data_IF_055897652593
#
_entry.id   IF_055897652593
#
_cell.length_a   1.000
_cell.length_b   1.000
_cell.length_c   1.000
_cell.angle_alpha   90.00
_cell.angle_beta   90.00
_cell.angle_gamma   90.00
#
_symmetry.space_group_name_H-M   'P 1'
#
loop_
_entity.id
_entity.type
_entity.pdbx_description
1 polymer ?
#
# COMPACT_ATOMS: atom_id res chain seq x y z
N UNK A 1 -21.34 3.43 -24.01
CA UNK A 1 -19.67 3.60 -24.06
C UNK A 1 -19.97 3.80 -22.29
N UNK A 2 -19.24 2.90 -21.09
CA UNK A 2 -19.10 3.13 -19.78
C UNK A 2 -19.25 4.32 -19.13
N UNK A 3 -19.53 5.26 -18.62
CA UNK A 3 -19.33 6.49 -17.86
C UNK A 3 -18.06 6.19 -16.79
N UNK A 4 -16.81 6.85 -17.57
CA UNK A 4 -14.98 6.62 -16.58
C UNK A 4 -15.70 6.95 -15.11
N UNK A 5 -16.44 7.36 -14.80
CA UNK A 5 -17.19 7.96 -12.98
C UNK A 5 -17.31 6.90 -12.79
N UNK A 6 -18.35 6.04 -13.07
CA UNK A 6 -18.91 4.91 -12.64
C UNK A 6 -17.83 3.54 -12.25
N UNK A 7 -16.77 3.65 -13.09
CA UNK A 7 -15.78 2.82 -13.52
C UNK A 7 -15.14 2.95 -12.10
N UNK A 8 -14.66 4.23 -12.20
CA UNK A 8 -13.43 4.87 -11.08
C UNK A 8 -14.71 4.34 -9.48
N UNK A 9 -15.33 5.04 -9.02
CA UNK A 9 -16.39 4.37 -8.17
C UNK A 9 -16.75 2.81 -8.04
N UNK A 10 -16.58 2.32 -8.43
CA UNK A 10 -17.07 0.70 -8.85
C UNK A 10 -15.04 0.11 -8.50
N UNK A 11 -14.33 0.55 -9.29
CA UNK A 11 -12.62 0.14 -8.44
C UNK A 11 -12.51 0.51 -6.85
N UNK A 12 -13.11 1.56 -6.53
CA UNK A 12 -12.84 2.22 -5.13
C UNK A 12 -13.48 0.80 -4.17
N UNK A 13 -14.55 1.01 -4.74
CA UNK A 13 -15.67 -0.47 -4.17
C UNK A 13 -15.27 -1.33 -3.42
N UNK A 14 -14.51 -1.80 -4.67
CA UNK A 14 -13.65 -3.20 -5.03
C UNK A 14 -12.33 -2.96 -4.08
N UNK A 15 -11.79 -1.96 -3.84
CA UNK A 15 -10.42 -2.36 -3.34
C UNK A 15 -10.91 -2.01 -1.99
N UNK A 16 -11.79 -0.89 -1.44
CA UNK A 16 -12.54 -1.49 -0.01
C UNK A 16 -12.76 -2.40 0.72
N UNK A 17 -13.71 -3.43 -0.07
CA UNK A 17 -13.81 -4.62 0.06
C UNK A 17 -13.12 -5.31 0.24
N UNK A 18 -12.16 -5.38 -0.98
CA UNK A 18 -10.55 -6.37 -0.75
C UNK A 18 -9.58 -6.43 0.47
N UNK A 19 -9.86 -4.67 1.35
CA UNK A 19 -9.02 -4.51 2.42
C UNK A 19 -10.14 -4.76 3.76
N UNK A 20 -11.03 -4.72 3.57
CA UNK A 20 -12.10 -5.68 4.80
C UNK A 20 -12.02 -7.42 4.37
N UNK A 21 -11.89 -7.89 3.53
CA UNK A 21 -11.58 -8.93 3.21
C UNK A 21 -10.27 -9.54 3.94
N UNK A 22 -8.62 -8.85 3.70
CA UNK A 22 -7.80 -8.88 4.12
C UNK A 22 -7.95 -8.57 5.80
N UNK A 23 -8.58 -7.53 6.28
CA UNK A 23 -8.30 -7.25 7.83
C UNK A 23 -8.92 -8.62 8.90
N UNK A 24 -10.22 -8.93 7.94
CA UNK A 24 -10.69 -9.93 8.57
C UNK A 24 -9.84 -11.20 8.74
N UNK A 25 -9.09 -11.97 7.83
CA UNK A 25 -8.60 -12.87 7.55
C UNK A 25 -6.50 -12.78 7.93
N UNK A 26 -6.26 -12.01 8.26
CA UNK A 26 -5.00 -11.37 8.58
C UNK A 26 -4.96 -10.92 9.83
N UNK A 27 -5.52 -9.94 10.47
CA UNK A 27 -5.50 -8.43 10.99
C UNK A 27 -5.17 -9.20 12.46
N UNK A 28 -5.08 -10.57 12.62
CA UNK A 28 -4.71 -10.93 14.20
C UNK A 28 -3.51 -12.12 13.58
N UNK A 29 -3.12 -12.38 13.01
CA UNK A 29 -1.67 -12.67 12.21
C UNK A 29 -0.69 -11.25 12.93
N UNK A 30 -0.86 -10.01 12.61
CA UNK A 30 -0.17 -9.01 12.88
C UNK A 30 -0.09 -8.16 14.54
N UNK A 31 1.17 -8.16 14.30
CA UNK A 31 1.36 -7.23 15.20
C UNK A 31 0.87 -5.69 15.06
N UNK A 32 0.18 -4.96 16.07
CA UNK A 32 -0.10 -3.21 15.86
C UNK A 32 0.41 -2.42 15.13
N UNK A 33 2.46 -2.73 15.51
CA UNK A 33 2.94 -2.22 14.24
C UNK A 33 2.90 -2.60 13.09
N UNK A 34 2.99 -3.66 12.62
CA UNK A 34 2.87 -4.85 11.29
C UNK A 34 1.28 -4.11 11.06
N UNK A 35 0.00 -3.79 11.49
CA UNK A 35 -0.96 -3.69 11.54
C UNK A 35 -0.77 -1.55 10.60
N UNK A 36 -0.10 -1.02 11.33
CA UNK A 36 -0.19 0.20 11.10
C UNK A 36 0.66 1.03 9.97
N UNK A 37 1.85 -0.08 9.62
CA UNK A 37 2.69 -0.42 8.35
C UNK A 37 1.96 -0.82 7.08
N UNK A 38 1.46 -2.28 7.04
CA UNK A 38 0.73 -2.50 5.87
C UNK A 38 -0.71 -1.65 5.67
N UNK A 39 -1.53 -0.92 6.62
CA UNK A 39 -2.28 0.02 6.24
C UNK A 39 -1.99 1.21 5.57
N UNK A 40 -0.47 1.78 5.63
CA UNK A 40 -0.02 2.35 5.03
C UNK A 40 0.61 2.35 3.73
N UNK A 41 0.97 1.52 3.51
CA UNK A 41 1.34 0.16 2.43
C UNK A 41 0.12 0.43 1.54
N UNK A 42 -1.41 0.34 1.90
CA UNK A 42 -2.21 -0.19 1.23
C UNK A 42 -2.97 0.73 0.70
N UNK A 43 -3.09 2.17 1.93
CA UNK A 43 -3.60 3.33 1.44
C UNK A 43 -2.74 4.01 0.18
N UNK A 44 -1.39 4.22 0.33
CA UNK A 44 -0.19 4.95 -0.70
C UNK A 44 -0.20 3.68 -2.20
N UNK A 45 -0.41 2.45 -2.05
CA UNK A 45 -0.73 1.50 -3.23
C UNK A 45 -2.08 1.20 -3.71
N UNK A 46 -3.12 0.41 -3.10
CA UNK A 46 -4.23 0.14 -3.66
C UNK A 46 -5.03 1.12 -3.67
N UNK A 47 -5.27 1.74 -2.65
CA UNK A 47 -6.01 2.82 -2.21
C UNK A 47 -5.69 3.92 -3.00
N UNK A 48 -4.97 4.21 -4.22
CA UNK A 48 -4.54 4.90 -4.95
C UNK A 48 -4.48 4.31 -6.48
N UNK A 49 -5.03 3.22 -6.54
CA UNK A 49 -4.87 2.22 -7.63
C UNK A 49 -3.34 2.06 -8.34
N UNK A 50 -3.03 2.14 -7.23
CA UNK A 50 -1.19 1.83 -7.52
C UNK A 50 -1.08 0.24 -7.26
N UNK A 51 -0.01 -0.15 -8.23
CA UNK A 51 0.49 -1.58 -8.17
C UNK A 51 1.97 -1.15 -6.66
N UNK A 52 2.51 0.17 -7.22
CA UNK A 52 3.73 -0.03 -6.50
C UNK A 52 3.93 1.35 -5.98
N UNK A 53 3.92 2.01 -4.47
CA UNK A 53 4.75 2.94 -4.13
C UNK A 53 6.23 3.21 -3.95
N UNK A 54 6.94 4.32 -3.75
CA UNK A 54 8.15 5.02 -3.98
C UNK A 54 7.79 5.50 -2.27
N UNK A 55 8.17 4.84 -1.09
CA UNK A 55 8.30 5.16 -0.17
C UNK A 55 9.38 5.42 1.22
N UNK A 56 9.87 6.75 1.50
CA UNK A 56 10.74 6.66 2.37
C UNK A 56 10.41 6.33 3.93
N UNK A 57 11.15 5.54 4.34
CA UNK A 57 11.31 5.67 6.34
C UNK A 57 10.50 6.66 6.72
N UNK A 58 10.77 7.61 6.58
CA UNK A 58 10.55 9.43 7.30
C UNK A 58 9.06 9.51 6.69
N UNK A 59 8.79 9.10 5.42
CA UNK A 59 7.46 9.15 5.54
C UNK A 59 6.27 8.25 6.34
N UNK A 60 7.04 6.91 6.38
CA UNK A 60 5.97 5.77 7.60
C UNK A 60 6.13 6.04 8.52
N UNK A 61 7.29 6.87 9.10
CA UNK A 61 7.63 7.69 10.63
C UNK A 61 6.68 9.02 10.75
N UNK A 62 6.80 9.70 9.77
CA UNK A 62 6.11 11.17 9.79
C UNK A 62 5.28 11.56 8.92
N UNK A 63 4.53 10.77 7.80
CA UNK A 63 3.79 10.91 7.09
C UNK A 63 4.34 11.76 5.59
N UNK A 64 3.08 12.12 4.95
CA UNK A 64 3.28 12.46 3.54
C UNK A 64 2.42 14.00 3.79
N UNK A 65 3.39 15.06 3.71
CA UNK A 65 2.49 16.46 3.44
C UNK A 65 3.61 16.78 1.95
N UNK A 66 2.36 17.76 1.35
CA UNK A 66 2.80 18.46 0.36
C UNK A 66 3.66 19.83 0.53
N UNK A 67 4.06 20.50 -0.42
CA UNK A 67 4.42 21.34 -0.56
C UNK A 67 3.34 22.94 -0.02
N UNK A 68 2.19 22.37 -0.35
CA UNK A 68 1.15 23.43 0.03
C UNK A 68 0.57 23.13 1.89
N UNK A 69 1.52 22.46 2.42
CA UNK A 69 1.38 21.85 3.72
C UNK A 69 0.21 20.64 4.17
N UNK A 70 -0.87 20.42 2.93
CA UNK A 70 -1.80 19.38 3.30
C UNK A 70 -1.76 18.36 3.15
N UNK A 71 -1.75 17.47 4.28
CA UNK A 71 -1.60 16.17 4.92
C UNK A 71 -2.04 14.85 4.19
N UNK A 72 -1.79 14.40 3.59
CA UNK A 72 -1.83 13.07 2.80
C UNK A 72 -2.19 11.67 3.69
N UNK A 73 -1.26 12.02 4.85
CA UNK A 73 -1.17 10.43 5.60
C UNK A 73 -0.51 11.21 7.02
N UNK A 74 -0.70 11.10 8.19
CA UNK A 74 0.14 10.90 9.08
C UNK A 74 1.16 10.41 9.61
N UNK A 75 1.64 9.65 9.14
CA UNK A 75 2.72 8.58 9.33
C UNK A 75 2.61 7.39 10.32
N UNK A 76 3.19 7.11 10.72
CA UNK A 76 2.41 5.36 11.89
C UNK A 76 2.85 5.67 13.11
N UNK A 77 3.54 7.30 13.13
CA UNK A 77 4.28 7.96 14.83
C UNK A 77 5.28 6.47 15.48
N UNK A 78 5.93 5.50 14.05
CA UNK A 78 6.68 4.65 14.84
C UNK A 78 8.22 5.11 14.42
N UNK A 79 9.25 5.05 15.49
CA UNK A 79 10.53 5.16 15.48
C UNK A 79 11.18 4.40 14.01
N UNK A 80 11.67 5.23 13.30
CA UNK A 80 12.54 4.10 12.29
C UNK A 80 12.95 2.81 12.34
N UNK A 81 13.35 2.63 13.69
CA UNK A 81 14.19 1.20 13.95
C UNK A 81 12.89 0.36 13.77
N UNK A 82 11.42 0.71 14.44
CA UNK A 82 10.60 0.04 14.26
C UNK A 82 9.59 -0.40 13.54
N UNK A 83 10.31 0.74 12.12
CA UNK A 83 9.38 1.22 11.07
C UNK A 83 10.04 -0.28 10.12
N UNK A 84 11.68 -0.55 10.47
CA UNK A 84 12.38 -1.26 9.41
C UNK A 84 11.82 -2.71 9.69
N UNK A 85 12.30 -2.71 11.53
CA UNK A 85 11.74 -4.35 11.92
C UNK A 85 10.15 -4.55 11.54
N UNK A 86 9.29 -3.85 11.29
CA UNK A 86 8.25 -4.22 11.29
C UNK A 86 7.73 -4.69 9.53
N UNK A 87 8.52 -3.88 8.49
CA UNK A 87 8.38 -3.72 7.08
C UNK A 87 9.32 -5.43 6.76
N UNK A 88 10.38 -5.57 7.52
CA UNK A 88 11.24 -6.96 7.26
C UNK A 88 10.10 -7.63 7.89
N UNK A 89 9.27 -8.20 8.71
CA UNK A 89 8.52 -8.93 8.95
C UNK A 89 7.11 -9.57 8.74
N UNK A 90 6.74 -8.29 8.40
CA UNK A 90 5.37 -8.52 7.17
C UNK A 90 5.91 -8.73 5.98
N UNK A 91 7.64 -8.60 5.37
CA UNK A 91 8.21 -8.88 4.43
C UNK A 91 8.34 -10.61 4.33
N UNK A 92 8.16 -11.45 5.55
CA UNK A 92 9.05 -12.44 6.04
C UNK A 92 7.52 -13.56 6.37
N UNK A 93 6.15 -12.80 6.67
CA UNK A 93 5.11 -13.27 6.58
C UNK A 93 4.33 -13.18 5.51
N UNK A 94 5.21 -12.69 4.14
CA UNK A 94 4.27 -12.46 2.66
C UNK A 94 3.90 -11.82 2.80
N UNK A 95 3.20 -10.97 3.34
CA UNK A 95 2.56 -9.80 3.17
C UNK A 95 2.30 -8.41 2.11
N UNK A 96 3.24 -8.34 2.03
CA UNK A 96 4.42 -6.96 1.80
C UNK A 96 5.39 -7.46 0.03
N UNK A 97 5.60 -6.76 -0.80
CA UNK A 97 6.93 -7.22 -1.63
C UNK A 97 7.59 -5.80 -1.58
N UNK A 98 8.64 -5.65 -1.79
CA UNK A 98 9.75 -4.57 -2.11
C UNK A 98 10.75 -4.79 -2.94
N UNK A 99 10.85 -3.85 -3.92
CA UNK A 99 12.01 -3.93 -5.13
C UNK A 99 12.50 -2.50 -5.22
N UNK A 100 13.67 -2.34 -6.02
CA UNK A 100 14.44 -0.81 -5.63
C UNK A 100 14.10 0.39 -6.91
N UNK A 101 14.14 1.43 -6.27
CA UNK A 101 13.48 2.15 -6.92
C UNK A 101 14.55 3.71 -6.87
N UNK A 102 15.42 3.27 -8.12
CA UNK A 102 16.48 4.60 -7.63
C UNK A 102 17.50 4.45 -6.62
N UNK A 103 17.32 5.55 -5.94
CA UNK A 103 17.99 5.61 -4.46
C UNK A 103 16.91 5.57 -3.93
N UNK A 104 15.79 4.36 -4.18
CA UNK A 104 15.02 4.24 -2.78
C UNK A 104 14.23 3.12 -2.83
N UNK A 105 13.21 2.31 -2.27
CA UNK A 105 12.60 1.43 -2.41
C UNK A 105 10.94 1.53 -2.53
N UNK A 106 10.67 0.86 -3.30
CA UNK A 106 9.08 0.79 -4.07
C UNK A 106 8.49 -0.71 -2.98
N UNK A 107 7.40 0.34 -2.33
CA UNK A 107 6.73 -1.10 -1.63
C UNK A 107 5.66 -1.58 -2.67
N UNK A 108 4.87 -2.56 -2.36
CA UNK A 108 3.05 -3.41 -2.58
C UNK A 108 2.93 -4.05 -1.45
N UNK A 109 1.69 -4.43 -1.31
CA UNK A 109 0.82 -5.47 -0.87
C UNK A 109 0.96 -6.29 -1.92
N UNK A 110 1.30 -7.79 -1.28
CA UNK A 110 1.77 -8.69 -2.25
C UNK A 110 0.47 -9.01 -3.23
N UNK A 111 0.69 -9.26 -5.02
CA UNK A 111 -0.40 -9.29 -5.86
C UNK A 111 -1.13 -10.53 -5.31
N UNK A 112 -0.96 -11.72 -5.15
CA UNK A 112 -1.89 -12.63 -4.93
C UNK A 112 -2.97 -11.85 -4.14
N UNK A 113 -3.10 -11.24 -3.44
CA UNK A 113 -3.95 -10.45 -2.60
C UNK A 113 -4.93 -9.35 -3.54
N UNK A 114 -4.49 -9.20 -4.52
CA UNK A 114 -5.16 -8.05 -5.20
C UNK A 114 -6.58 -8.59 -5.64
N UNK A 115 -7.71 -7.58 -5.48
CA UNK A 115 -9.05 -7.72 -6.40
C UNK A 115 -8.31 -7.96 -7.92
N UNK A 116 -9.45 -8.97 -7.97
CA UNK A 116 -10.02 -9.45 -9.57
C UNK A 116 -9.75 -7.63 -10.51
N UNK A 117 -9.46 -7.08 -11.50
CA UNK A 117 -9.97 -5.72 -11.93
C UNK A 117 -8.53 -4.96 -11.72
N UNK A 118 -8.45 -4.85 -10.39
CA UNK A 118 -7.31 -4.24 -10.17
C UNK A 118 -6.11 -3.31 -10.90
N UNK A 119 -5.73 -4.29 -11.79
CA UNK A 119 -4.88 -3.53 -12.95
C UNK A 119 -5.06 -3.67 -14.44
N UNK A 120 -6.46 -4.16 -14.57
CA UNK A 120 -7.32 -4.22 -15.74
C UNK A 120 -7.62 -2.26 -16.19
N UNK A 121 -6.04 -1.70 -16.85
CA UNK A 121 -6.22 -0.87 -17.98
C UNK A 121 -4.98 -0.20 -18.15
N UNK A 122 -4.31 0.05 -17.22
CA UNK A 122 -2.61 0.98 -17.61
C UNK A 122 -1.27 0.18 -16.70
N UNK A 123 -1.02 -0.95 -16.85
CA UNK A 123 0.57 -1.39 -16.55
C UNK A 123 0.75 -2.72 -17.18
N UNK A 124 1.44 -2.96 -18.44
CA UNK A 124 1.62 -4.28 -18.65
C UNK A 124 3.23 -3.85 -18.11
N UNK A 125 3.80 -4.89 -17.19
CA UNK A 125 5.06 -5.01 -16.99
C UNK A 125 6.10 -4.77 -18.08
N UNK A 126 6.78 -3.24 -18.05
CA UNK A 126 7.71 -3.17 -19.16
C UNK A 126 8.99 -4.52 -18.52
N UNK A 127 8.91 -5.18 -19.64
CA UNK A 127 9.81 -6.53 -19.67
C UNK A 127 10.51 -6.05 -20.38
N UNK A 128 11.80 -5.82 -19.30
CA UNK A 128 13.54 -5.86 -20.39
C UNK A 128 14.21 -6.71 -19.28
#
# INVERSE_FOLDING_TARGET
>A
MANNRTEHHRAQRWQFLRFQDLMRERQFAMTGTEWSLFCFIYDRTWGWSKLWDRISYSQFCKGITDATGHCWHRGTGLSRSSVIRGLKSLQAKGLIETKPAGSGIAFSIKREFAPPGLFVSKFEPDTQ
#
